data_IF_748450849068
#
_entry.id   IF_748450849068
#
_cell.length_a   1.000
_cell.length_b   1.000
_cell.length_c   1.000
_cell.angle_alpha   90.00
_cell.angle_beta   90.00
_cell.angle_gamma   90.00
#
_symmetry.space_group_name_H-M   'P 1'
#
loop_
_entity.id
_entity.type
_entity.pdbx_description
1 polymer ?
#
# COMPACT_ATOMS: atom_id res chain seq x y z
N UNK A 1 19.58 -5.57 18.31
CA UNK A 1 18.35 -5.78 17.25
C UNK A 1 18.34 -4.14 17.67
N UNK A 2 18.22 -3.43 16.55
CA UNK A 2 17.48 -2.15 16.06
C UNK A 2 15.95 -1.83 16.38
N UNK A 3 15.22 -1.30 17.39
CA UNK A 3 13.96 -1.17 17.12
C UNK A 3 13.61 -0.27 16.54
N UNK A 4 12.54 -0.99 15.84
CA UNK A 4 11.82 -0.17 15.00
C UNK A 4 10.56 -0.13 15.33
N UNK A 5 9.56 0.75 15.18
CA UNK A 5 7.95 1.27 15.38
C UNK A 5 7.24 0.72 13.85
N UNK A 6 6.33 -0.23 14.56
CA UNK A 6 5.66 -0.54 13.20
C UNK A 6 3.66 -0.14 13.32
N UNK A 7 2.99 -0.05 11.97
CA UNK A 7 1.77 0.59 12.49
C UNK A 7 0.81 -0.57 13.37
N UNK A 8 0.69 -0.36 14.59
CA UNK A 8 -0.26 -1.23 15.79
C UNK A 8 -1.33 -1.64 14.73
N UNK A 9 -2.22 -0.41 14.83
CA UNK A 9 -3.40 -1.04 13.88
C UNK A 9 -3.17 -0.07 13.00
N UNK A 10 -3.75 -0.65 11.64
CA UNK A 10 -3.87 -0.14 10.57
C UNK A 10 -4.88 0.46 9.85
N UNK A 11 -4.90 1.84 9.05
CA UNK A 11 -5.84 2.38 8.79
C UNK A 11 -6.11 2.82 7.63
N UNK A 12 -6.81 4.13 7.03
CA UNK A 12 -6.98 4.43 6.14
C UNK A 12 -7.45 5.49 5.57
N UNK A 13 -7.22 6.02 4.94
CA UNK A 13 -6.60 7.94 4.71
C UNK A 13 -7.36 8.44 2.94
N UNK A 14 -8.14 9.29 2.89
CA UNK A 14 -8.39 9.36 1.91
C UNK A 14 -8.41 11.25 1.62
N UNK A 15 -8.00 11.60 0.29
CA UNK A 15 -8.10 12.96 -0.05
C UNK A 15 -8.78 13.23 -1.43
N UNK A 16 -9.22 14.17 -1.52
CA UNK A 16 -9.83 14.86 -2.65
C UNK A 16 -9.14 15.76 -3.14
N UNK A 17 -8.48 15.58 -4.29
CA UNK A 17 -7.85 16.83 -5.40
C UNK A 17 -7.80 16.92 -6.54
N UNK A 18 -8.24 18.07 -6.75
CA UNK A 18 -8.16 18.04 -8.81
C UNK A 18 -9.61 17.61 -9.50
N UNK A 19 -10.35 16.96 -8.76
CA UNK A 19 -11.58 15.85 -8.95
C UNK A 19 -10.82 14.21 -8.81
N UNK A 20 -9.60 14.12 -8.74
CA UNK A 20 -8.86 12.94 -8.44
C UNK A 20 -9.17 12.63 -6.66
N UNK A 21 -9.60 11.06 -6.76
CA UNK A 21 -9.95 10.74 -5.59
C UNK A 21 -8.61 9.59 -4.96
N UNK A 22 -7.84 10.39 -3.82
CA UNK A 22 -6.89 9.50 -3.24
C UNK A 22 -6.84 8.71 -1.85
N UNK A 23 -7.10 7.00 -2.21
CA UNK A 23 -7.43 6.38 -1.05
C UNK A 23 -6.36 5.53 -0.61
N UNK A 24 -5.52 5.65 0.57
CA UNK A 24 -4.28 5.16 1.18
C UNK A 24 -4.84 4.37 2.25
N UNK A 25 -5.03 2.75 2.18
CA UNK A 25 -4.45 2.16 3.18
C UNK A 25 -3.29 1.48 3.22
N UNK A 26 -3.05 1.31 4.59
CA UNK A 26 -2.29 0.86 5.89
C UNK A 26 -2.29 -0.24 6.74
N UNK A 27 -1.82 -1.43 6.68
CA UNK A 27 -1.89 -2.26 7.72
C UNK A 27 -0.71 -2.78 7.87
N UNK A 28 -0.74 -3.61 9.48
CA UNK A 28 0.57 -4.20 9.60
C UNK A 28 0.24 -5.60 8.80
N UNK A 29 1.64 -5.81 8.52
CA UNK A 29 1.89 -7.51 7.94
C UNK A 29 3.03 -7.95 8.77
N UNK A 30 2.69 -9.50 8.86
CA UNK A 30 3.90 -10.69 9.43
C UNK A 30 5.05 -10.69 8.17
N UNK A 31 3.90 -11.20 7.17
CA UNK A 31 4.66 -12.24 6.33
C UNK A 31 4.06 -11.26 4.80
N UNK A 32 4.88 -11.60 3.60
CA UNK A 32 4.66 -11.25 2.16
C UNK A 32 3.11 -11.65 1.83
N UNK A 33 2.78 -12.72 2.38
CA UNK A 33 1.55 -13.44 1.62
C UNK A 33 0.31 -12.47 2.30
N UNK A 34 0.81 -11.70 3.42
CA UNK A 34 -0.69 -11.09 3.90
C UNK A 34 -0.84 -9.89 2.83
N UNK A 35 0.30 -9.04 2.80
CA UNK A 35 0.69 -7.90 1.61
C UNK A 35 -0.07 -8.34 0.32
N UNK A 36 0.11 -9.25 0.05
CA UNK A 36 -0.62 -9.85 -1.53
C UNK A 36 -1.80 -10.05 -1.51
N UNK A 37 -2.35 -10.45 -0.31
CA UNK A 37 -3.36 -10.88 0.06
C UNK A 37 -4.45 -9.36 0.31
N UNK A 38 -3.83 -8.58 0.78
CA UNK A 38 -4.27 -7.10 0.99
C UNK A 38 -4.82 -6.49 -0.51
N UNK A 39 -3.38 -6.63 -0.85
CA UNK A 39 -3.27 -6.02 -2.22
C UNK A 39 -4.07 -5.94 -3.02
N UNK A 40 -4.67 -7.33 -3.35
CA UNK A 40 -5.37 -8.02 -3.99
C UNK A 40 -7.08 -7.77 -3.84
N UNK A 41 -7.46 -7.65 -2.31
CA UNK A 41 -8.83 -7.09 -1.54
C UNK A 41 -8.63 -5.85 -2.07
N UNK A 42 -8.00 -4.79 -2.12
CA UNK A 42 -7.70 -3.38 -1.99
C UNK A 42 -8.11 -3.53 -3.88
N UNK A 43 -7.58 -4.02 -4.77
CA UNK A 43 -7.60 -4.19 -6.44
C UNK A 43 -8.98 -4.40 -6.73
N UNK A 44 -9.56 -5.42 -5.83
CA UNK A 44 -11.03 -5.92 -5.93
C UNK A 44 -11.46 -5.21 -5.48
N UNK A 45 -11.75 -4.61 -4.75
CA UNK A 45 -12.79 -3.03 -4.07
C UNK A 45 -12.63 -2.10 -4.81
N UNK A 46 -11.28 -1.36 -5.04
CA UNK A 46 -11.40 -0.27 -6.37
C UNK A 46 -10.84 -0.90 -7.75
N UNK A 47 -11.70 -2.09 -8.27
CA UNK A 47 -11.15 -2.36 -9.45
C UNK A 47 -11.19 -1.49 -10.43
N UNK A 48 -12.07 0.09 -10.33
CA UNK A 48 -12.33 1.25 -11.22
C UNK A 48 -11.42 2.17 -11.16
N UNK A 49 -10.47 1.61 -10.28
CA UNK A 49 -8.89 3.22 -9.66
C UNK A 49 -8.36 3.02 -10.69
N UNK A 50 -8.34 4.05 -11.29
CA UNK A 50 -6.66 4.46 -12.55
C UNK A 50 -5.43 3.58 -12.13
N UNK A 51 -4.96 3.69 -10.99
CA UNK A 51 -3.70 3.18 -10.52
C UNK A 51 -3.85 2.29 -9.20
N UNK A 52 -3.60 1.73 -8.73
CA UNK A 52 -3.17 0.93 -7.55
C UNK A 52 -1.71 1.02 -6.89
N UNK A 53 -1.09 2.14 -6.62
CA UNK A 53 -0.38 2.24 -6.34
C UNK A 53 -0.04 1.33 -4.59
N UNK A 54 1.22 0.60 -4.37
CA UNK A 54 1.71 0.20 -3.24
C UNK A 54 2.53 -0.14 -2.89
N UNK A 55 3.21 -0.36 -1.60
CA UNK A 55 4.12 -0.25 -0.69
C UNK A 55 4.29 -1.01 0.19
N UNK A 56 5.43 -2.21 0.49
CA UNK A 56 5.64 -2.95 1.88
C UNK A 56 6.98 -3.36 2.01
N UNK A 57 7.00 -3.40 3.39
CA UNK A 57 8.28 -3.90 4.01
C UNK A 57 8.02 -4.93 4.99
N UNK A 58 8.36 -6.34 4.96
CA UNK A 58 8.21 -7.26 5.96
C UNK A 58 9.26 -6.89 6.96
N UNK A 59 8.61 -7.76 8.23
CA UNK A 59 9.07 -7.39 9.70
C UNK A 59 10.44 -7.45 9.79
N UNK A 60 10.99 -8.73 8.67
CA UNK A 60 12.79 -8.99 8.70
C UNK A 60 13.26 -7.87 8.10
N UNK A 61 12.75 -7.32 7.33
CA UNK A 61 13.77 -5.79 6.63
C UNK A 61 13.96 -6.72 5.57
N UNK A 62 13.92 -8.15 4.67
CA UNK A 62 14.18 -8.58 4.01
C UNK A 62 13.45 -8.58 2.41
N UNK A 63 11.97 -7.90 2.57
CA UNK A 63 11.29 -7.66 1.51
C UNK A 63 10.92 -6.74 1.68
N UNK A 64 11.05 -5.79 0.70
CA UNK A 64 11.06 -4.86 0.13
C UNK A 64 10.40 -4.54 -1.17
N UNK A 65 8.94 -3.94 -1.47
CA UNK A 65 8.31 -4.28 -2.55
C UNK A 65 7.42 -2.98 -2.21
N UNK A 66 7.60 -2.17 -3.93
CA UNK A 66 6.69 -1.38 -4.05
C UNK A 66 6.33 -1.47 -5.84
N UNK A 67 5.03 -0.72 -6.55
CA UNK A 67 4.61 -0.80 -7.61
C UNK A 67 3.67 0.24 -7.87
N UNK A 68 3.80 1.21 -8.96
CA UNK A 68 3.39 2.54 -9.40
C UNK A 68 2.31 1.78 -10.19
N UNK A 69 2.28 0.76 -10.50
CA UNK A 69 1.11 0.44 -11.19
C UNK A 69 0.88 1.16 -12.83
N UNK A 70 1.72 1.28 -13.14
CA UNK A 70 2.01 2.35 -14.73
C UNK A 70 1.68 3.89 -14.26
N UNK A 71 1.71 4.29 -13.22
CA UNK A 71 1.96 6.11 -12.98
C UNK A 71 3.31 6.36 -14.03
N UNK A 72 3.23 7.45 -14.96
CA UNK A 72 4.13 8.09 -15.68
C UNK A 72 5.21 8.45 -15.00
N UNK A 73 6.50 7.72 -14.92
CA UNK A 73 7.45 7.92 -14.45
C UNK A 73 7.97 9.40 -13.71
N UNK A 74 7.95 9.64 -12.39
CA UNK A 74 8.36 11.09 -11.54
C UNK A 74 7.07 11.73 -11.08
N UNK A 75 5.72 10.93 -10.64
CA UNK A 75 5.05 11.55 -9.83
C UNK A 75 4.40 11.36 -8.63
N UNK A 76 4.61 9.84 -8.43
CA UNK A 76 4.73 9.08 -6.82
C UNK A 76 5.24 9.52 -6.04
#
# INVERSE_FOLDING_TARGET
MEQYQICYIGGEGEIIEKKSRFIAHIVPIDEEQDAITFIEKIRKQYWDARHNCYAYITKDGKVLRFSDDGEPSQTA
#
